data_IF_664315521611
#
_entry.id   IF_664315521611
#
_cell.length_a   1.000
_cell.length_b   1.000
_cell.length_c   1.000
_cell.angle_alpha   90.00
_cell.angle_beta   90.00
_cell.angle_gamma   90.00
#
_symmetry.space_group_name_H-M   'P 1'
#
loop_
_entity.id
_entity.type
_entity.pdbx_description
1 polymer ?
#
# COMPACT_ATOMS: atom_id res chain seq x y z
N UNK A 1 -1.36 -12.17 22.24
CA UNK A 1 -0.22 -12.06 22.81
C UNK A 1 0.35 -13.43 23.34
N UNK A 2 -0.82 -13.68 24.22
CA UNK A 2 -0.33 -14.87 24.91
C UNK A 2 0.02 -16.18 24.29
N UNK A 3 -0.92 -16.76 23.18
CA UNK A 3 -0.60 -17.72 22.18
C UNK A 3 0.13 -17.56 21.03
N UNK A 4 0.79 -16.56 20.57
CA UNK A 4 1.95 -16.33 19.93
C UNK A 4 2.84 -16.33 20.61
N UNK A 5 2.92 -15.48 21.82
CA UNK A 5 4.47 -16.19 22.88
C UNK A 5 4.59 -17.74 23.50
N UNK A 6 3.36 -18.37 23.45
CA UNK A 6 4.04 -19.92 23.01
C UNK A 6 3.57 -20.33 22.35
N UNK A 7 3.71 -20.03 20.69
CA UNK A 7 3.82 -20.68 19.84
C UNK A 7 5.39 -20.35 19.61
N UNK A 8 6.04 -19.30 19.52
CA UNK A 8 7.16 -18.42 19.10
C UNK A 8 6.62 -17.08 18.19
N UNK A 9 5.55 -16.96 18.02
CA UNK A 9 5.26 -16.69 16.58
C UNK A 9 4.87 -15.11 16.80
N UNK A 10 5.13 -14.02 15.88
CA UNK A 10 4.66 -13.07 15.69
C UNK A 10 3.43 -12.22 14.98
N UNK A 11 3.03 -11.19 15.76
CA UNK A 11 1.70 -10.58 15.50
C UNK A 11 1.89 -9.48 14.48
N UNK A 12 1.07 -9.71 13.83
CA UNK A 12 1.26 -8.07 13.20
C UNK A 12 -0.18 -7.61 13.41
N UNK A 13 -0.91 -6.41 13.75
CA UNK A 13 -2.21 -5.73 13.62
C UNK A 13 -2.19 -5.27 13.01
N UNK A 14 -3.69 -5.17 12.20
CA UNK A 14 -3.91 -4.08 10.58
C UNK A 14 -4.96 -2.92 11.41
N UNK A 15 -3.73 -2.05 12.01
CA UNK A 15 -4.09 -0.95 12.25
C UNK A 15 -4.24 0.41 11.20
N UNK A 16 -4.36 0.35 10.16
CA UNK A 16 -5.18 1.26 8.73
C UNK A 16 -6.25 2.45 8.84
N UNK A 17 -6.30 3.37 8.55
CA UNK A 17 -7.39 3.78 8.51
C UNK A 17 -8.07 4.72 9.64
N UNK A 18 -9.25 4.49 10.33
CA UNK A 18 -9.24 5.41 11.18
C UNK A 18 -9.60 4.60 12.73
N UNK A 19 -8.58 4.84 13.14
CA UNK A 19 -8.24 4.10 14.56
C UNK A 19 -7.92 4.83 15.64
N UNK A 20 -8.16 4.81 17.09
CA UNK A 20 -8.27 5.52 18.40
C UNK A 20 -6.75 5.80 18.36
N UNK A 21 -6.42 7.08 18.72
CA UNK A 21 -4.95 7.18 19.58
C UNK A 21 -4.14 6.25 19.83
N UNK A 22 -4.93 5.71 20.96
CA UNK A 22 -4.19 5.06 22.25
C UNK A 22 -4.25 3.62 21.37
N UNK A 23 -4.82 3.04 20.20
CA UNK A 23 -4.45 1.77 19.30
C UNK A 23 -2.67 1.16 19.40
N UNK A 24 -2.11 2.08 18.52
CA UNK A 24 -0.60 2.13 18.23
C UNK A 24 -0.07 1.74 19.38
N UNK A 25 0.01 2.61 20.64
CA UNK A 25 0.57 2.36 21.71
C UNK A 25 0.20 0.94 22.41
N UNK A 26 -1.23 0.97 22.84
CA UNK A 26 -1.27 -0.36 23.20
C UNK A 26 -1.03 -1.79 22.12
N UNK A 27 -0.74 -1.74 20.90
CA UNK A 27 -0.40 -2.74 20.09
C UNK A 27 1.06 -2.82 20.45
N UNK A 28 2.08 -1.59 20.44
CA UNK A 28 3.61 -1.64 20.82
C UNK A 28 3.68 -2.11 22.35
N UNK A 29 2.82 -1.80 23.29
CA UNK A 29 3.38 -2.41 24.53
C UNK A 29 2.99 -3.91 24.93
N UNK A 30 2.57 -4.12 23.80
CA UNK A 30 2.24 -5.87 23.89
C UNK A 30 3.21 -6.43 22.87
N UNK A 31 4.29 -5.83 22.35
CA UNK A 31 4.93 -6.47 20.83
C UNK A 31 4.25 -6.65 19.93
N UNK A 32 2.80 -6.24 19.45
CA UNK A 32 2.50 -6.11 18.56
C UNK A 32 2.64 -5.24 17.58
N UNK A 33 3.18 -6.18 16.01
CA UNK A 33 3.21 -5.26 14.87
C UNK A 33 2.26 -4.32 14.67
N UNK A 34 2.25 -2.76 14.16
CA UNK A 34 1.59 -1.92 13.36
C UNK A 34 1.59 -2.42 11.73
N UNK A 35 0.68 -2.17 11.06
CA UNK A 35 1.36 -1.50 9.31
C UNK A 35 0.91 -0.51 8.88
N UNK A 36 2.43 -0.35 8.21
CA UNK A 36 2.74 0.70 7.13
C UNK A 36 2.66 0.67 5.68
N UNK A 37 1.55 1.24 5.19
CA UNK A 37 1.58 1.45 3.83
C UNK A 37 1.92 2.06 3.22
N UNK A 38 3.13 2.11 2.05
CA UNK A 38 3.58 2.90 1.17
C UNK A 38 2.54 4.24 0.49
N UNK A 39 1.34 3.63 0.74
CA UNK A 39 0.49 4.62 -0.42
C UNK A 39 -0.16 6.01 0.70
N UNK A 40 -0.05 5.41 2.19
CA UNK A 40 -0.60 6.36 2.71
C UNK A 40 0.74 6.72 3.70
N UNK A 41 1.71 6.30 3.91
CA UNK A 41 3.32 7.30 4.08
C UNK A 41 3.35 8.54 3.66
N UNK A 42 2.35 9.76 3.49
CA UNK A 42 2.54 10.92 2.89
C UNK A 42 2.53 11.99 4.37
N UNK A 43 2.94 13.00 3.98
CA UNK A 43 2.77 15.01 4.96
C UNK A 43 2.71 15.77 3.73
N UNK A 44 1.43 16.20 4.04
CA UNK A 44 1.22 17.57 3.09
C UNK A 44 1.15 17.63 1.30
N UNK A 45 0.71 15.87 1.05
CA UNK A 45 1.20 15.43 0.20
C UNK A 45 2.14 14.90 -0.62
N UNK A 46 3.14 15.31 -0.10
CA UNK A 46 4.58 14.45 -0.35
C UNK A 46 5.03 13.35 0.68
N UNK A 47 5.05 12.33 -0.28
CA UNK A 47 5.67 10.89 0.48
C UNK A 47 6.44 11.31 1.63
N UNK A 48 6.29 10.68 2.53
CA UNK A 48 7.46 10.54 3.95
C UNK A 48 8.48 9.81 3.81
N UNK A 49 10.18 10.36 3.96
CA UNK A 49 11.19 9.45 3.71
C UNK A 49 10.90 8.09 4.36
N UNK A 50 11.85 6.70 3.78
CA UNK A 50 11.03 5.35 4.62
C UNK A 50 11.64 5.22 5.74
N UNK A 51 12.84 6.35 6.09
CA UNK A 51 13.48 5.67 7.21
C UNK A 51 13.20 6.83 8.78
N UNK A 52 12.04 7.19 7.78
CA UNK A 52 11.49 7.78 9.24
C UNK A 52 10.09 7.44 9.38
N UNK A 53 9.58 6.05 8.97
CA UNK A 53 8.37 5.37 8.88
C UNK A 53 8.88 4.63 10.79
N UNK A 54 7.79 4.00 10.92
CA UNK A 54 7.61 3.61 12.38
C UNK A 54 8.06 1.76 12.45
N UNK A 55 9.23 1.97 13.41
CA UNK A 55 9.61 0.31 13.39
C UNK A 55 9.30 -0.96 13.59
N UNK A 56 8.00 -0.44 14.59
CA UNK A 56 7.35 -1.30 15.12
C UNK A 56 6.33 -1.77 14.36
N UNK A 57 6.14 -2.51 12.45
CA UNK A 57 5.62 -2.79 12.23
C UNK A 57 5.89 -3.42 10.98
N UNK A 58 4.98 -4.11 10.38
CA UNK A 58 5.20 -4.55 8.93
C UNK A 58 4.65 -3.75 7.52
N UNK A 59 6.26 -3.45 6.95
CA UNK A 59 5.50 -2.71 5.84
C UNK A 59 5.67 -3.15 4.35
N UNK A 60 4.40 -2.41 3.97
CA UNK A 60 4.26 -3.20 2.61
C UNK A 60 3.80 -2.20 1.55
N UNK A 61 3.92 -2.12 0.03
CA UNK A 61 3.57 -1.79 -0.92
C UNK A 61 1.90 -1.41 -0.43
N UNK A 62 0.86 -2.05 -0.92
CA UNK A 62 -0.13 -2.47 -0.92
C UNK A 62 -1.05 -3.28 0.34
N UNK A 63 -1.79 -3.82 0.14
CA UNK A 63 -2.59 -4.53 0.65
C UNK A 63 -3.86 -4.92 -0.18
N UNK A 64 -4.85 -6.13 0.15
CA UNK A 64 -5.62 -6.50 -0.29
C UNK A 64 -7.02 -5.69 -0.52
N UNK A 65 -7.19 -4.85 0.28
CA UNK A 65 -8.45 -3.81 0.19
C UNK A 65 -7.99 -2.95 -0.85
N UNK A 66 -6.79 -2.51 -1.53
CA UNK A 66 -6.04 -1.96 -2.57
C UNK A 66 -5.26 -2.60 -3.58
N UNK A 67 -5.33 -1.83 -5.10
CA UNK A 67 -5.00 -2.66 -5.94
C UNK A 67 -3.70 -2.92 -5.34
N UNK A 68 -3.33 -4.38 -6.71
CA UNK A 68 -2.19 -4.51 -6.80
C UNK A 68 -1.18 -3.38 -7.75
N UNK A 69 0.18 -2.88 -7.33
CA UNK A 69 1.02 -2.09 -7.41
C UNK A 69 1.05 -1.78 -9.29
N UNK A 70 0.81 -2.81 -10.13
CA UNK A 70 0.91 -2.54 -10.99
C UNK A 70 -0.55 -1.74 -11.55
N UNK A 71 -2.02 -2.58 -10.65
CA UNK A 71 -3.09 -1.65 -11.27
C UNK A 71 -3.44 -0.49 -10.85
N UNK A 72 -2.40 -0.11 -9.27
CA UNK A 72 -2.73 1.19 -8.96
C UNK A 72 -1.63 1.94 -10.01
N UNK A 73 -0.23 1.52 -10.36
CA UNK A 73 0.23 2.22 -11.26
C UNK A 73 -0.29 2.65 -12.66
N UNK A 74 -1.62 2.07 -13.01
CA UNK A 74 -2.00 2.60 -14.34
C UNK A 74 -3.07 2.67 -14.02
N UNK A 75 -4.03 3.36 -12.81
CA UNK A 75 -5.43 3.69 -12.41
C UNK A 75 -6.14 2.72 -12.79
N UNK A 76 -6.19 1.76 -12.60
CA UNK A 76 -6.99 0.45 -12.74
C UNK A 76 -8.57 0.80 -11.52
N UNK A 77 -7.61 1.08 -10.55
CA UNK A 77 -8.88 1.09 -9.23
C UNK A 77 -9.65 2.68 -9.56
N UNK A 78 -9.04 3.44 -10.66
CA UNK A 78 -9.78 4.82 -10.96
C UNK A 78 -11.18 4.63 -11.79
N UNK A 79 -10.81 3.52 -12.59
CA UNK A 79 -11.66 3.03 -13.40
C UNK A 79 -12.49 1.98 -13.06
N UNK A 80 -11.86 1.55 -12.26
CA UNK A 80 -12.91 0.25 -11.36
C UNK A 80 -14.30 0.71 -10.23
N UNK A 81 -13.77 1.88 -9.99
CA UNK A 81 -14.52 3.03 -8.80
C UNK A 81 -15.59 4.29 -9.76
N UNK A 82 -15.02 4.15 -11.15
CA UNK A 82 -15.82 5.14 -11.96
C UNK A 82 -17.06 3.64 -12.26
N UNK A 83 -16.44 2.90 -13.30
CA UNK A 83 -17.68 1.97 -13.55
C UNK A 83 -18.69 1.54 -12.25
N UNK A 84 -18.31 1.20 -10.97
CA UNK A 84 -19.17 0.65 -9.54
C UNK A 84 -19.71 2.38 -9.29
N UNK A 85 -19.83 3.38 -9.80
CA UNK A 85 -20.14 5.04 -9.50
C UNK A 85 -19.97 4.87 -8.00
N UNK A 86 -18.32 4.31 -7.34
CA UNK A 86 -18.01 5.01 -5.81
C UNK A 86 -17.06 5.62 -6.27
N UNK A 87 -16.86 6.91 -7.30
CA UNK A 87 -16.26 8.06 -6.95
C UNK A 87 -16.71 9.29 -6.14
N UNK A 88 -16.42 9.85 -5.30
CA UNK A 88 -16.54 11.06 -4.37
C UNK A 88 -16.56 12.10 -5.42
N UNK A 89 -15.67 11.92 -6.21
CA UNK A 89 -15.35 13.44 -7.01
C UNK A 89 -15.17 13.48 -8.48
N UNK A 90 -15.28 14.26 -9.20
CA UNK A 90 -15.90 13.61 -10.36
C UNK A 90 -14.43 13.16 -11.56
N UNK A 91 -14.31 12.36 -11.79
CA UNK A 91 -13.68 11.42 -12.69
C UNK A 91 -12.63 12.04 -13.08
N UNK A 92 -13.02 13.03 -14.29
CA UNK A 92 -11.65 13.91 -15.06
C UNK A 92 -10.37 14.07 -13.52
N UNK A 93 -10.89 14.77 -12.37
CA UNK A 93 -10.06 15.26 -11.48
C UNK A 93 -9.69 13.89 -10.59
N UNK A 94 -9.96 12.74 -10.34
CA UNK A 94 -9.69 11.70 -9.85
C UNK A 94 -8.50 10.85 -10.96
N UNK A 95 -8.57 11.39 -12.39
CA UNK A 95 -7.43 10.80 -12.87
C UNK A 95 -6.67 11.88 -12.79
N UNK A 96 -6.89 12.93 -12.67
CA UNK A 96 -5.62 13.98 -12.60
C UNK A 96 -5.14 13.98 -11.57
N UNK A 97 -5.52 14.12 -10.23
CA UNK A 97 -5.01 13.24 -8.87
C UNK A 97 -3.81 12.41 -9.08
N UNK A 98 -4.43 11.02 -9.69
CA UNK A 98 -3.74 9.83 -9.83
C UNK A 98 -2.30 10.07 -10.76
N UNK A 99 -2.75 10.64 -11.83
CA UNK A 99 -1.49 10.88 -12.83
C UNK A 99 -0.45 11.91 -12.02
N UNK A 100 -0.72 12.84 -11.18
CA UNK A 100 0.22 13.80 -10.24
C UNK A 100 1.16 12.86 -8.87
N UNK A 101 0.17 11.75 -8.99
CA UNK A 101 0.26 11.16 -8.11
C UNK A 101 1.91 9.97 -8.30
N UNK A 102 1.52 9.27 -9.48
CA UNK A 102 2.31 8.28 -10.11
C UNK A 102 3.70 9.26 -10.83
N UNK A 103 3.50 10.48 -11.16
CA UNK A 103 4.29 11.30 -11.45
C UNK A 103 5.70 11.51 -10.00
N UNK A 104 4.76 11.76 -9.25
CA UNK A 104 5.79 12.40 -7.73
C UNK A 104 6.51 10.89 -7.41
N UNK A 105 5.67 10.09 -7.68
CA UNK A 105 6.45 8.51 -6.85
C UNK A 105 7.78 8.36 -8.51
N UNK A 106 7.61 8.70 -9.21
CA UNK A 106 8.70 8.24 -10.52
C UNK A 106 9.62 9.45 -10.00
N UNK A 107 9.19 10.41 -9.81
CA UNK A 107 10.94 11.45 -9.63
C UNK A 107 11.10 10.91 -8.12
N UNK A 108 10.34 10.91 -7.24
CA UNK A 108 11.32 10.33 -5.58
C UNK A 108 11.76 8.92 -6.16
N UNK A 109 11.52 8.22 -6.75
CA UNK A 109 12.71 7.07 -6.84
C UNK A 109 13.54 7.44 -8.04
N UNK A 110 13.71 7.69 -9.27
CA UNK A 110 14.48 8.32 -9.78
C UNK A 110 15.74 9.37 -8.79
N UNK A 111 14.95 10.25 -8.59
CA UNK A 111 15.69 11.26 -7.24
C UNK A 111 16.99 10.19 -5.97
N UNK A 112 16.29 9.36 -5.60
CA UNK A 112 16.84 8.65 -5.01
C UNK A 112 17.92 7.22 -5.40
N UNK A 113 17.85 7.04 -7.01
CA UNK A 113 18.69 6.05 -7.49
C UNK A 113 17.94 4.98 -7.78
N UNK A 114 16.98 4.84 -7.18
CA UNK A 114 16.09 3.58 -7.65
C UNK A 114 15.41 3.19 -8.54
N UNK A 115 15.06 3.93 -9.22
CA UNK A 115 14.74 4.37 -10.71
C UNK A 115 15.37 4.91 -11.48
N UNK A 116 15.47 4.54 -13.11
CA UNK A 116 16.30 4.42 -13.94
C UNK A 116 15.55 5.25 -14.65
N UNK A 117 15.68 6.69 -14.93
CA UNK A 117 14.66 7.62 -16.19
C UNK A 117 14.01 6.87 -17.18
N UNK A 118 12.72 6.71 -17.52
CA UNK A 118 12.07 5.94 -18.69
C UNK A 118 12.01 4.16 -18.60
N UNK A 119 11.62 4.08 -17.26
CA UNK A 119 11.72 2.98 -16.80
C UNK A 119 10.12 2.30 -17.15
N UNK A 120 9.94 1.09 -17.46
CA UNK A 120 8.44 0.64 -17.44
C UNK A 120 8.13 0.68 -16.14
N UNK A 121 6.91 -0.20 -15.92
CA UNK A 121 6.06 -0.40 -15.09
C UNK A 121 6.31 -1.35 -14.18
N UNK A 122 7.42 -2.31 -14.55
CA UNK A 122 8.06 -3.22 -13.89
C UNK A 122 9.06 -2.99 -12.99
N UNK A 123 9.85 -1.98 -13.87
CA UNK A 123 10.88 -1.30 -13.25
C UNK A 123 10.63 -0.92 -11.83
N UNK A 124 9.36 0.61 -12.07
CA UNK A 124 8.44 1.13 -10.77
C UNK A 124 8.42 0.22 -9.77
N UNK A 125 7.35 -0.80 -10.28
CA UNK A 125 7.28 -1.83 -9.08
C UNK A 125 8.12 -2.28 -7.90
N UNK A 126 9.54 -3.16 -8.83
CA UNK A 126 10.34 -3.26 -8.47
C UNK A 126 10.87 -2.10 -7.44
N UNK A 127 11.24 -0.79 -8.34
CA UNK A 127 11.54 0.06 -7.18
C UNK A 127 10.75 1.05 -5.84
N UNK A 128 9.73 0.60 -6.53
CA UNK A 128 8.72 0.52 -4.77
C UNK A 128 8.79 -0.39 -3.63
N UNK A 129 8.63 -1.36 -4.54
CA UNK A 129 9.27 -2.91 -3.05
C UNK A 129 10.89 -2.07 -2.42
N UNK A 130 11.61 -1.62 -3.68
CA UNK A 130 12.87 -1.58 -2.89
C UNK A 130 13.15 -0.05 -1.67
N UNK A 131 11.89 0.70 -2.27
CA UNK A 131 12.01 1.70 -1.20
C UNK A 131 11.77 1.61 0.38
N UNK A 132 10.29 0.46 -0.16
CA UNK A 132 9.94 0.06 1.48
C UNK A 132 10.64 -0.52 2.38
N UNK A 133 12.13 -0.97 1.82
CA UNK A 133 13.30 -1.88 2.43
C UNK A 133 13.53 -1.24 2.75
N UNK A 134 14.02 0.17 2.86
CA UNK A 134 14.64 1.51 3.29
C UNK A 134 14.23 1.88 4.81
N UNK A 135 12.46 1.21 5.01
CA UNK A 135 12.33 1.15 6.72
C UNK A 135 12.94 0.85 7.62
N UNK A 136 12.44 1.36 8.98
CA UNK A 136 13.20 0.31 10.47
C UNK A 136 12.35 -0.54 10.35
N UNK A 137 11.28 -0.70 9.78
CA UNK A 137 10.20 -1.46 9.70
C UNK A 137 10.82 -3.30 10.23
N UNK A 138 10.21 -4.39 10.81
CA UNK A 138 10.39 -5.36 11.67
C UNK A 138 10.58 -6.23 10.52
N UNK A 139 9.48 -6.00 9.95
CA UNK A 139 9.05 -7.26 8.40
C UNK A 139 8.71 -5.97 7.21
N UNK A 140 9.04 -6.47 6.37
CA UNK A 140 8.58 -6.50 4.96
C UNK A 140 7.94 -7.43 4.28
N UNK A 141 6.75 -6.86 3.72
CA UNK A 141 5.81 -7.97 2.88
C UNK A 141 5.71 -7.57 1.57
N UNK A 142 5.86 -8.85 1.04
CA UNK A 142 5.81 -8.14 -0.82
C UNK A 142 4.23 -9.24 -1.55
N UNK A 143 3.42 -8.83 -1.80
CA UNK A 143 2.01 -8.88 -1.97
C UNK A 143 2.26 -10.35 -3.30
N UNK A 144 1.78 -10.99 -3.20
CA UNK A 144 1.69 -12.42 -3.96
C UNK A 144 1.25 -11.65 -5.58
N UNK A 145 0.36 -11.04 -5.41
CA UNK A 145 -0.89 -10.54 -6.98
C UNK A 145 0.57 -9.52 -7.40
N UNK A 146 1.61 -8.76 -6.45
CA UNK A 146 2.50 -7.88 -7.35
C UNK A 146 3.84 -8.84 -7.93
N UNK A 147 3.90 -10.00 -6.87
CA UNK A 147 5.00 -10.89 -7.81
C UNK A 147 4.78 -11.39 -8.84
N UNK A 148 3.45 -12.04 -9.49
CA UNK A 148 2.77 -12.52 -10.60
C UNK A 148 2.20 -11.66 -11.36
N UNK A 149 2.59 -10.40 -11.00
CA UNK A 149 1.75 -9.00 -12.36
C UNK A 149 0.87 -9.29 -12.23
N UNK A 150 -0.16 -9.81 -11.31
CA UNK A 150 -1.59 -9.42 -11.60
C UNK A 150 -2.02 -8.04 -11.21
N UNK A 151 -2.77 -7.38 -11.83
CA UNK A 151 -3.44 -5.67 -11.83
C UNK A 151 -5.22 -5.93 -11.03
N UNK A 152 -5.39 -6.81 -11.11
CA UNK A 152 -6.98 -6.93 -10.70
C UNK A 152 -7.31 -7.07 -9.51
N UNK A 153 -8.07 -6.15 -8.53
CA UNK A 153 -8.42 -5.86 -6.99
C UNK A 153 -8.89 -7.14 -6.51
N UNK A 154 -8.25 -7.72 -5.49
CA UNK A 154 -8.94 -8.91 -4.76
C UNK A 154 -10.00 -8.57 -3.87
N UNK A 155 -10.11 -7.41 -3.33
CA UNK A 155 -11.39 -7.06 -2.80
C UNK A 155 -11.50 -5.29 -2.71
N UNK A 156 -12.43 -4.96 -3.36
CA UNK A 156 -13.13 -4.13 -3.62
C UNK A 156 -14.37 -3.17 -2.97
N UNK A 157 -13.66 -2.43 -1.76
CA UNK A 157 -13.99 -2.02 -0.63
C UNK A 157 -15.45 -1.13 -0.78
N UNK A 158 -16.96 -1.06 -0.12
CA UNK A 158 -17.88 -0.86 -0.99
C UNK A 158 -18.83 -1.39 -1.91
N UNK A 159 -18.10 -2.61 -1.93
CA UNK A 159 -19.04 -3.54 -2.65
C UNK A 159 -19.28 -5.50 -2.11
N UNK A 160 -20.21 -6.24 -2.59
CA UNK A 160 -20.83 -7.03 -1.95
C UNK A 160 -20.58 -8.18 -3.47
N UNK A 161 -21.46 -7.84 -4.16
CA UNK A 161 -21.88 -8.75 -5.09
C UNK A 161 -21.37 -8.08 -7.10
N UNK A 162 -21.10 -6.59 -6.90
CA UNK A 162 -21.39 -5.48 -7.94
C UNK A 162 -19.71 -5.87 -8.10
N UNK A 163 -18.92 -6.38 -7.58
CA UNK A 163 -17.07 -7.13 -7.73
C UNK A 163 -17.13 -8.75 -7.09
N UNK A 164 -16.04 -9.51 -8.10
CA UNK A 164 -16.26 -10.73 -7.55
C UNK A 164 -14.87 -10.82 -6.63
N UNK A 165 -15.11 -9.87 -5.35
CA UNK A 165 -14.74 -9.83 -4.45
C UNK A 165 -13.93 -11.53 -3.84
N UNK A 166 -12.94 -11.67 -3.53
CA UNK A 166 -11.97 -12.49 -3.11
C UNK A 166 -12.43 -13.86 -4.22
N UNK A 167 -12.39 -13.69 -5.53
CA UNK A 167 -12.79 -14.49 -6.43
C UNK A 167 -11.96 -14.38 -8.21
N UNK A 168 -10.87 -13.93 -7.74
CA UNK A 168 -10.08 -13.65 -8.41
C UNK A 168 -8.66 -14.78 -8.43
N UNK A 169 -8.76 -15.52 -9.60
CA UNK A 169 -8.09 -16.35 -9.38
C UNK A 169 -6.19 -16.09 -9.41
#
# INVERSE_FOLDING_TARGET
VLEAHRAGAVIVGEDLGTVEPWVSDFLAERGVLGTTILWFERANGEPIPPQEWRANAMAAVTVHDLPPTLGYLAGDHVALREELGLLTRPAPQEWADHAQEVAAWRETLEHDGLLRPGAGEDGVVTALHRFVTWSPAKLVAVSLADLVGERRTQNQPGTKDEYPNWRIP
#
